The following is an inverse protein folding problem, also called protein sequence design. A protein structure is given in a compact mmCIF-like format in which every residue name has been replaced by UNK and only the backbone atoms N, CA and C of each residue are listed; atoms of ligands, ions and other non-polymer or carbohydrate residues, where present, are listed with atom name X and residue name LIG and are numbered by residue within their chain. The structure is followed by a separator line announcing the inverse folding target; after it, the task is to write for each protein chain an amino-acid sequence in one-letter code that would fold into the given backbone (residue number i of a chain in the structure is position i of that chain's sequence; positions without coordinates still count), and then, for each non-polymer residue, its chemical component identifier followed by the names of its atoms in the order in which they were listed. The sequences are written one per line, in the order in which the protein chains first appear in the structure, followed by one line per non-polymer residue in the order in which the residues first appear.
data_IF_676844535517
#
_entry.id   IF_676844535517
#
_cell.length_a   1.000
_cell.length_b   1.000
_cell.length_c   1.000
_cell.angle_alpha   90.00
_cell.angle_beta   90.00
_cell.angle_gamma   90.00
#
_symmetry.space_group_name_H-M   'P 1'
#
loop_
_entity.id
_entity.type
_entity.pdbx_description
1 polymer ?
#
# COMPACT_ATOMS: atom_id res chain seq x y z
N UNK A 1 25.18 7.28 -2.74
CA UNK A 1 23.89 8.29 -3.50
C UNK A 1 24.35 9.40 -4.26
N UNK A 2 24.50 9.31 -5.59
CA UNK A 2 25.13 9.99 -6.56
C UNK A 2 23.90 11.30 -6.28
N UNK A 3 24.19 12.07 -6.20
CA UNK A 3 23.45 13.83 -6.07
C UNK A 3 23.11 14.29 -7.59
N UNK A 4 22.44 13.26 -8.39
CA UNK A 4 21.96 14.12 -9.17
C UNK A 4 20.49 15.10 -9.26
N UNK A 5 20.87 15.95 -10.09
CA UNK A 5 20.08 17.22 -9.97
C UNK A 5 18.85 17.10 -11.36
N UNK A 6 18.10 17.18 -11.65
CA UNK A 6 17.27 16.94 -12.82
C UNK A 6 16.26 17.98 -12.80
N UNK A 7 16.61 19.11 -14.13
CA UNK A 7 15.62 20.22 -13.90
C UNK A 7 14.88 20.08 -15.55
N UNK A 8 13.56 20.55 -15.39
CA UNK A 8 13.27 20.61 -16.70
C UNK A 8 12.15 21.96 -16.89
N UNK A 9 12.04 22.41 -17.90
CA UNK A 9 11.81 24.26 -18.13
C UNK A 9 10.84 23.84 -19.34
N UNK A 10 9.44 24.60 -19.52
CA UNK A 10 8.60 23.89 -20.20
C UNK A 10 8.16 25.56 -20.85
N UNK A 11 8.42 25.89 -21.70
CA UNK A 11 8.25 27.05 -22.26
C UNK A 11 7.06 26.72 -23.67
N UNK A 12 6.38 27.89 -23.28
CA UNK A 12 4.99 28.03 -24.35
C UNK A 12 3.60 28.81 -23.60
N UNK A 13 2.99 29.16 -24.02
CA UNK A 13 1.52 29.79 -23.54
C UNK A 13 0.98 29.46 -22.85
N UNK A 14 0.24 28.06 -23.12
CA UNK A 14 -0.75 27.62 -21.83
C UNK A 14 0.16 26.03 -22.28
N UNK A 15 0.69 25.65 -20.96
CA UNK A 15 0.72 24.32 -20.12
C UNK A 15 -0.53 23.60 -19.99
N UNK A 16 -1.12 23.00 -20.66
CA UNK A 16 -2.23 21.97 -19.60
C UNK A 16 -2.23 21.02 -19.14
N UNK A 17 -3.12 20.77 -18.35
CA UNK A 17 -2.57 19.38 -17.64
C UNK A 17 -2.34 18.15 -17.82
N UNK A 18 -2.94 18.00 -18.81
CA UNK A 18 -2.15 16.97 -19.81
C UNK A 18 -0.61 16.86 -19.89
N UNK A 19 0.18 17.93 -20.51
CA UNK A 19 1.70 17.85 -20.33
C UNK A 19 2.42 17.68 -19.10
N UNK A 20 1.82 18.24 -18.10
CA UNK A 20 2.35 18.13 -16.22
C UNK A 20 2.25 16.62 -16.05
N UNK A 21 0.94 15.98 -16.27
CA UNK A 21 0.74 14.18 -16.67
C UNK A 21 1.80 13.84 -16.99
N UNK A 22 2.33 14.07 -18.40
CA UNK A 22 3.20 13.26 -18.74
C UNK A 22 4.26 13.10 -18.70
N UNK A 23 4.81 15.02 -17.53
CA UNK A 23 6.30 14.57 -17.03
C UNK A 23 5.74 14.52 -16.36
N UNK A 24 5.00 13.64 -15.23
CA UNK A 24 5.34 13.21 -13.93
C UNK A 24 5.42 11.95 -14.06
N UNK A 25 4.46 11.30 -15.37
CA UNK A 25 5.03 9.65 -15.69
C UNK A 25 6.50 9.26 -16.14
N UNK A 26 6.99 10.42 -16.78
CA UNK A 26 8.47 9.96 -17.36
C UNK A 26 9.23 10.19 -16.12
N UNK A 27 8.90 11.18 -15.26
CA UNK A 27 9.90 11.11 -13.48
C UNK A 27 9.79 9.61 -13.55
N UNK A 28 8.45 8.74 -13.18
CA UNK A 28 8.13 7.76 -12.59
C UNK A 28 9.10 6.72 -13.57
N UNK A 29 9.03 6.88 -15.12
CA UNK A 29 9.74 5.56 -15.73
C UNK A 29 11.59 6.06 -15.26
N UNK A 30 12.10 7.07 -14.70
CA UNK A 30 13.66 7.39 -14.95
C UNK A 30 13.38 6.69 -13.17
N UNK A 31 12.48 7.36 -12.44
CA UNK A 31 12.85 6.82 -11.21
C UNK A 31 12.72 4.83 -11.02
N UNK A 32 12.58 3.96 -12.03
CA UNK A 32 11.86 2.88 -11.50
C UNK A 32 11.15 2.70 -11.26
N UNK A 33 10.26 3.63 -11.23
CA UNK A 33 8.89 3.09 -11.22
C UNK A 33 8.14 3.09 -12.77
N UNK A 34 8.35 2.04 -13.40
CA UNK A 34 8.02 1.43 -14.93
C UNK A 34 6.21 1.45 -14.75
N UNK A 35 6.28 2.09 -15.72
CA UNK A 35 4.49 2.26 -15.59
C UNK A 35 4.12 1.51 -16.90
N UNK A 36 4.65 -0.15 -16.95
CA UNK A 36 3.83 -1.44 -17.48
C UNK A 36 3.25 -1.93 -16.14
N UNK A 37 1.78 -2.79 -16.34
CA UNK A 37 1.53 -3.25 -15.32
C UNK A 37 2.54 -4.15 -14.51
N UNK A 38 3.23 -3.93 -13.34
CA UNK A 38 3.69 -4.68 -12.74
C UNK A 38 2.72 -5.53 -11.61
N UNK A 39 2.34 -6.57 -12.13
CA UNK A 39 1.75 -7.53 -10.79
C UNK A 39 2.11 -7.45 -9.25
N UNK A 40 1.23 -6.83 -8.88
CA UNK A 40 1.09 -6.43 -7.92
C UNK A 40 1.87 -7.44 -6.66
N UNK A 41 2.72 -7.45 -5.97
CA UNK A 41 3.62 -7.86 -5.06
C UNK A 41 2.56 -8.90 -4.13
N UNK A 42 2.75 -10.00 -3.92
CA UNK A 42 1.78 -10.21 -2.28
C UNK A 42 1.77 -9.36 -1.27
N UNK A 43 2.98 -8.57 -1.08
CA UNK A 43 2.34 -7.57 0.35
C UNK A 43 1.64 -6.49 -0.12
N UNK A 44 1.46 -5.95 -1.41
CA UNK A 44 0.68 -5.27 -1.92
C UNK A 44 -0.59 -5.55 -2.08
N UNK A 45 -0.70 -6.75 -2.54
CA UNK A 45 -2.08 -7.27 -2.85
C UNK A 45 -2.56 -7.46 -1.30
N UNK A 46 -1.90 -8.31 -0.43
CA UNK A 46 -2.33 -8.56 1.38
C UNK A 46 -3.16 -6.95 1.66
N UNK A 47 -2.06 -5.87 1.48
CA UNK A 47 -2.32 -4.53 1.82
C UNK A 47 -3.79 -3.90 1.39
N UNK A 48 -4.32 -4.03 -0.30
CA UNK A 48 -5.34 -3.91 -0.55
C UNK A 48 -6.27 -3.94 -0.36
N UNK A 49 -6.21 -6.00 0.05
CA UNK A 49 -7.42 -6.27 0.44
C UNK A 49 -7.69 -6.23 2.43
N UNK A 50 -6.49 -6.02 2.70
CA UNK A 50 -6.96 -5.41 4.24
C UNK A 50 -7.23 -4.15 4.56
N UNK A 51 -7.43 -2.72 3.88
CA UNK A 51 -7.53 -2.13 3.02
C UNK A 51 -8.91 -2.22 3.19
N UNK A 52 -9.73 -2.36 1.88
CA UNK A 52 -10.70 -3.08 1.28
C UNK A 52 -11.69 -3.57 2.67
N UNK A 53 -11.70 -3.96 3.18
CA UNK A 53 -12.10 -4.77 4.43
C UNK A 53 -12.19 -4.37 5.47
N UNK A 54 -10.68 -2.93 5.88
CA UNK A 54 -10.68 -2.85 7.31
C UNK A 54 -10.33 -1.44 7.59
N UNK A 55 -10.40 -0.63 6.48
CA UNK A 55 -10.05 0.35 6.24
C UNK A 55 -10.70 1.40 6.56
N UNK A 56 -11.99 1.22 7.27
CA UNK A 56 -12.80 2.20 7.90
C UNK A 56 -12.75 2.43 9.09
N UNK A 57 -11.68 2.51 9.97
CA UNK A 57 -11.17 2.47 11.18
C UNK A 57 -11.51 1.17 12.35
N UNK A 58 -11.78 0.10 11.57
CA UNK A 58 -11.95 -1.04 12.06
C UNK A 58 -11.30 -1.86 12.90
N UNK A 59 -11.17 -2.74 14.44
CA UNK A 59 -10.52 -3.68 14.51
C UNK A 59 -10.46 -4.71 14.35
N UNK A 60 -9.42 -6.00 14.18
CA UNK A 60 -9.47 -6.79 13.30
C UNK A 60 -8.48 -7.88 13.97
N UNK A 61 -8.31 -8.90 13.78
CA UNK A 61 -7.88 -10.21 14.65
C UNK A 61 -6.87 -10.93 13.20
N UNK A 62 -5.92 -11.70 13.72
CA UNK A 62 -5.16 -12.48 12.49
C UNK A 62 -5.92 -13.26 11.71
N UNK A 63 -6.85 -14.11 12.41
CA UNK A 63 -7.89 -14.90 11.77
C UNK A 63 -9.34 -14.28 11.07
N UNK A 64 -9.83 -12.97 11.12
CA UNK A 64 -10.09 -12.18 10.07
C UNK A 64 -9.58 -11.90 9.21
N UNK A 65 -8.53 -11.39 9.26
CA UNK A 65 -7.33 -11.36 7.98
C UNK A 65 -7.36 -12.40 7.15
N UNK A 66 -7.42 -13.61 7.94
CA UNK A 66 -7.02 -14.66 6.93
C UNK A 66 -8.00 -15.10 6.16
N UNK A 67 -9.53 -14.70 7.07
CA UNK A 67 -10.24 -14.97 5.86
C UNK A 67 -10.64 -14.32 5.19
N UNK A 68 -10.26 -12.98 4.79
CA UNK A 68 -10.47 -11.98 3.97
C UNK A 68 -9.42 -12.25 2.86
N UNK A 69 -8.31 -12.90 3.14
CA UNK A 69 -7.53 -13.42 1.85
C UNK A 69 -7.63 -14.35 1.49
N UNK A 70 -8.15 -15.51 1.92
CA UNK A 70 -8.12 -16.13 1.50
C UNK A 70 -8.94 -16.85 0.47
N UNK A 71 -10.02 -15.54 0.82
CA UNK A 71 -11.03 -15.25 -0.60
C UNK A 71 -10.88 -14.48 -1.87
N UNK A 72 -9.82 -13.88 -1.68
CA UNK A 72 -9.27 -13.16 -2.73
C UNK A 72 -7.96 -13.71 -3.52
N UNK A 73 -7.14 -13.81 -2.79
CA UNK A 73 -5.78 -14.88 -3.08
C UNK A 73 -5.43 -16.42 -2.70
N UNK A 74 -4.85 -16.64 -3.86
CA UNK A 74 -5.00 -18.33 -4.08
C UNK A 74 -3.86 -18.39 -3.18
N UNK A 75 -3.77 -19.71 -2.45
CA UNK A 75 -3.12 -20.30 -1.68
C UNK A 75 -2.28 -19.68 -0.34
N UNK A 76 -3.04 -18.33 0.21
CA UNK A 76 -2.28 -18.04 2.15
C UNK A 76 -2.13 -18.80 2.86
N UNK A 77 -1.43 -19.11 3.75
CA UNK A 77 -0.91 -19.80 4.78
C UNK A 77 -1.73 -18.53 5.64
N UNK A 78 -2.25 -19.03 6.96
CA UNK A 78 -2.44 -18.08 8.38
C UNK A 78 -1.03 -17.92 8.67
N UNK A 79 -0.25 -18.33 8.57
CA UNK A 79 1.33 -18.08 9.29
C UNK A 79 2.06 -17.45 8.28
N UNK A 80 1.53 -17.02 7.30
CA UNK A 80 2.26 -16.09 6.08
C UNK A 80 1.12 -15.08 6.69
N UNK A 81 0.09 -14.86 6.70
CA UNK A 81 -0.72 -13.74 7.13
C UNK A 81 -0.33 -13.04 8.30
N UNK A 82 0.37 -13.94 9.29
CA UNK A 82 0.56 -13.41 10.29
C UNK A 82 1.91 -12.73 10.73
N UNK A 83 2.35 -13.25 9.91
CA UNK A 83 4.02 -12.89 8.95
C UNK A 83 3.99 -11.20 8.60
N UNK A 84 3.12 -11.25 7.63
CA UNK A 84 2.63 -9.99 6.99
C UNK A 84 2.42 -8.51 7.94
N UNK A 85 0.98 -9.18 8.63
CA UNK A 85 0.80 -8.46 9.76
C UNK A 85 1.84 -7.77 10.85
N UNK A 86 2.34 -8.53 10.91
CA UNK A 86 3.76 -8.17 11.89
C UNK A 86 4.93 -7.47 11.23
N UNK A 87 4.89 -7.59 10.00
CA UNK A 87 5.50 -6.53 9.09
C UNK A 87 4.92 -5.09 8.89
N UNK A 88 3.30 -4.89 8.25
CA UNK A 88 3.07 -3.85 8.52
C UNK A 88 3.02 -3.32 9.73
N UNK A 89 2.74 -3.65 11.11
CA UNK A 89 3.18 -3.58 12.40
C UNK A 89 4.26 -2.64 12.53
N UNK A 90 5.28 -3.40 12.18
CA UNK A 90 6.74 -3.17 11.93
C UNK A 90 6.99 -1.58 11.27
N UNK A 91 6.18 -1.96 10.37
CA UNK A 91 6.48 -0.30 9.01
C UNK A 91 5.49 0.81 9.68
N UNK A 92 4.43 0.53 11.06
CA UNK A 92 4.35 2.01 11.48
C UNK A 92 2.72 1.69 10.77
N UNK A 93 2.39 0.79 9.79
CA UNK A 93 1.07 0.79 8.75
C UNK A 93 -0.66 0.58 10.07
N UNK A 94 -0.22 -0.31 11.03
CA UNK A 94 -1.21 -0.86 11.76
C UNK A 94 -0.94 -0.11 13.39
N UNK A 95 -1.79 -0.25 14.16
CA UNK A 95 -1.90 -0.55 15.56
C UNK A 95 -2.06 -1.86 15.92
N UNK A 96 -1.55 -1.69 17.09
CA UNK A 96 -2.01 -3.19 17.72
C UNK A 96 -2.20 -2.86 19.27
N UNK A 97 -3.36 -3.64 19.98
CA UNK A 97 -4.31 -3.99 21.03
C UNK A 97 -4.46 -4.81 21.41
N UNK A 98 -4.21 -5.17 23.46
CA UNK A 98 -4.13 -6.62 23.31
C UNK A 98 -2.88 -7.40 23.39
N UNK A 99 -2.89 -8.48 24.11
CA UNK A 99 -2.24 -9.36 24.26
C UNK A 99 -2.50 -10.72 23.97
N UNK A 100 -2.00 -12.05 23.61
CA UNK A 100 -2.48 -13.30 22.95
C UNK A 100 -3.14 -13.49 23.98
N UNK A 101 -4.43 -14.19 23.75
CA UNK A 101 -4.86 -14.95 22.50
C UNK A 101 -5.90 -13.08 21.55
N UNK A 102 -5.96 -12.54 22.61
CA UNK A 102 -7.13 -11.56 22.28
C UNK A 102 -6.14 -10.46 21.76
N UNK A 103 -5.27 -10.59 20.77
CA UNK A 103 -4.67 -9.63 19.97
C UNK A 103 -5.35 -8.60 18.79
N UNK A 104 -5.47 -7.36 18.26
CA UNK A 104 -6.49 -6.93 17.58
C UNK A 104 -5.78 -5.81 17.19
N UNK A 105 -5.91 -5.68 15.64
CA UNK A 105 -4.82 -4.73 14.89
C UNK A 105 -6.19 -3.71 14.07
N UNK A 106 -5.47 -2.46 13.63
CA UNK A 106 -6.55 -1.91 13.21
C UNK A 106 -5.47 -0.69 12.52
N UNK A 107 -5.73 -0.39 10.73
CA UNK A 107 -5.17 0.36 10.14
C UNK A 107 -5.34 1.72 10.79
N UNK A 108 -3.91 2.10 10.42
CA UNK A 108 -3.86 3.90 11.14
C UNK A 108 -4.72 4.95 10.41
N UNK A 109 -4.78 5.75 10.78
CA UNK A 109 -5.94 6.72 10.23
C UNK A 109 -5.24 7.65 8.94
N UNK A 110 -3.79 7.54 8.89
CA UNK A 110 -2.83 8.05 8.02
C UNK A 110 -3.40 7.41 6.73
N UNK A 111 -3.38 6.30 6.85
CA UNK A 111 -3.67 5.25 5.63
C UNK A 111 -4.93 4.73 4.98
N UNK A 112 -6.12 5.08 6.44
CA UNK A 112 -7.71 4.93 6.03
C UNK A 112 -8.11 5.77 4.69
N UNK A 113 -8.71 5.60 4.38
CA UNK A 113 -9.49 6.55 2.92
C UNK A 113 -10.02 7.38 3.42
N UNK A 114 -10.24 8.53 3.47
CA UNK A 114 -11.08 9.62 3.91
C UNK A 114 -12.55 9.14 3.10
N UNK A 115 -13.89 8.99 3.98
CA UNK A 115 -15.29 9.34 3.18
C UNK A 115 -15.74 10.31 2.73
#
# INVERSE_FOLDING_TARGET
PTGEKISVVIEGGEISHQRVLQVLDLFKIIGGVESGGKEKTLKEQMWDVLMDNFGSDEWFTVNEAYAALRHKLKKVSVTTVSSYISRFLKEGKLEKKGRKPYTKYRIRKIYTRAV
#
